data_IF_146816652569
#
_entry.id   IF_146816652569
#
_cell.length_a   1.000
_cell.length_b   1.000
_cell.length_c   1.000
_cell.angle_alpha   90.00
_cell.angle_beta   90.00
_cell.angle_gamma   90.00
#
_symmetry.space_group_name_H-M   'P 1'
#
loop_
_entity.id
_entity.type
_entity.pdbx_description
1 polymer ?
#
# COMPACT_ATOMS: atom_id res chain seq x y z
N UNK A 1 -9.24 -12.11 12.65
CA UNK A 1 -8.80 -11.87 14.17
C UNK A 1 -8.99 -13.40 14.97
N UNK A 2 -10.87 -13.27 14.62
CA UNK A 2 -11.31 -14.35 15.29
C UNK A 2 -11.50 -15.67 15.08
N UNK A 3 -11.15 -16.28 13.87
CA UNK A 3 -10.88 -17.62 13.35
C UNK A 3 -9.31 -17.85 14.22
N UNK A 4 -8.31 -16.79 14.45
CA UNK A 4 -6.65 -17.22 15.25
C UNK A 4 -7.62 -17.46 16.83
N UNK A 5 -8.42 -16.77 17.30
CA UNK A 5 -9.03 -16.71 18.75
C UNK A 5 -9.89 -17.89 18.95
N UNK A 6 -10.85 -18.28 18.03
CA UNK A 6 -11.32 -20.02 17.86
C UNK A 6 -10.11 -20.74 18.06
N UNK A 7 -9.59 -20.70 17.16
CA UNK A 7 -7.90 -21.91 17.03
C UNK A 7 -7.38 -21.70 18.27
N UNK A 8 -7.27 -21.04 18.94
CA UNK A 8 -6.76 -20.57 20.47
C UNK A 8 -7.19 -21.44 21.68
N UNK A 9 -8.49 -21.38 21.63
CA UNK A 9 -9.66 -21.83 22.07
C UNK A 9 -9.88 -23.56 21.92
N UNK A 10 -8.85 -24.35 21.13
CA UNK A 10 -9.19 -25.48 20.69
C UNK A 10 -8.93 -25.91 21.78
N UNK A 11 -9.05 -27.31 22.05
CA UNK A 11 -9.42 -28.04 23.17
C UNK A 11 -7.66 -28.97 23.93
N UNK A 12 -7.55 -29.15 22.36
CA UNK A 12 -6.61 -30.05 22.20
C UNK A 12 -5.21 -29.45 21.18
N UNK A 13 -5.71 -28.51 20.70
CA UNK A 13 -4.67 -27.83 19.87
C UNK A 13 -4.49 -26.25 19.97
N UNK A 14 -5.11 -25.89 21.09
CA UNK A 14 -5.12 -24.77 21.58
C UNK A 14 -3.89 -23.80 22.56
N UNK A 15 -4.01 -23.01 23.28
CA UNK A 15 -3.41 -22.46 24.12
C UNK A 15 -3.77 -23.15 25.26
N UNK A 16 -2.47 -23.37 26.48
CA UNK A 16 -2.69 -24.30 27.49
C UNK A 16 -3.84 -23.43 28.49
N UNK A 17 -5.21 -23.47 29.03
CA UNK A 17 -5.76 -22.98 30.11
C UNK A 17 -5.37 -23.65 31.28
N UNK A 18 -5.29 -22.81 32.45
CA UNK A 18 -5.48 -22.87 34.04
C UNK A 18 -6.07 -22.35 34.98
N UNK A 19 -6.55 -22.72 35.88
CA UNK A 19 -6.92 -21.80 36.84
C UNK A 19 -5.86 -20.72 37.55
N UNK A 20 -6.59 -19.65 37.81
CA UNK A 20 -5.60 -18.71 37.97
C UNK A 20 -6.09 -18.05 39.52
N UNK A 21 -5.09 -18.02 40.80
CA UNK A 21 -6.22 -17.53 41.51
C UNK A 21 -5.47 -16.41 41.49
N UNK A 22 -5.96 -15.32 41.67
CA UNK A 22 -5.91 -13.80 41.99
C UNK A 22 -6.50 -13.89 43.48
N UNK A 23 -5.68 -12.13 44.09
CA UNK A 23 -6.09 -11.81 45.71
C UNK A 23 -7.25 -12.05 45.74
N UNK A 24 -8.37 -11.70 44.80
CA UNK A 24 -9.87 -11.45 45.31
C UNK A 24 -10.57 -12.52 44.69
N UNK A 25 -10.41 -13.49 43.88
CA UNK A 25 -11.07 -15.00 43.16
C UNK A 25 -10.44 -15.67 42.56
N UNK A 26 -10.31 -16.81 42.51
CA UNK A 26 -10.18 -18.16 41.80
C UNK A 26 -10.94 -18.21 40.19
N UNK A 27 -10.20 -17.68 39.14
CA UNK A 27 -10.32 -17.34 37.61
C UNK A 27 -10.22 -18.63 37.30
N UNK A 28 -11.47 -19.50 36.42
CA UNK A 28 -10.74 -20.66 35.66
C UNK A 28 -10.59 -20.56 34.24
N UNK A 29 -9.93 -20.74 33.52
CA UNK A 29 -9.39 -20.88 32.10
C UNK A 29 -8.83 -19.87 31.69
N UNK A 30 -7.89 -19.58 32.32
CA UNK A 30 -6.94 -18.03 32.38
C UNK A 30 -5.55 -18.50 30.89
N UNK A 31 -4.73 -18.11 30.43
CA UNK A 31 -3.68 -18.20 29.20
C UNK A 31 -2.88 -16.88 29.86
N UNK A 32 -1.30 -17.61 30.00
CA UNK A 32 -0.39 -16.74 30.45
C UNK A 32 -0.10 -16.33 28.88
N UNK A 33 0.42 -15.02 28.70
CA UNK A 33 0.92 -13.93 27.85
C UNK A 33 2.17 -14.67 26.89
N UNK A 34 2.97 -15.30 27.60
CA UNK A 34 3.98 -16.36 27.43
C UNK A 34 3.51 -17.56 26.81
N UNK A 35 2.43 -18.29 27.06
CA UNK A 35 1.75 -19.39 26.18
C UNK A 35 1.15 -18.54 24.83
N UNK A 36 1.25 -17.44 25.00
CA UNK A 36 0.07 -16.90 24.09
C UNK A 36 0.66 -16.48 23.07
N UNK A 37 2.02 -16.23 23.34
CA UNK A 37 3.30 -15.89 22.47
C UNK A 37 3.33 -16.91 21.44
N UNK A 38 4.07 -18.30 22.43
CA UNK A 38 4.62 -19.35 22.18
C UNK A 38 3.85 -20.12 20.93
N UNK A 39 2.41 -20.01 21.42
CA UNK A 39 1.51 -21.15 20.22
C UNK A 39 1.63 -20.32 19.16
N UNK A 40 1.46 -18.69 19.17
CA UNK A 40 1.30 -17.93 17.76
C UNK A 40 2.91 -18.33 17.01
N UNK A 41 3.74 -18.26 17.73
CA UNK A 41 5.20 -18.31 17.17
C UNK A 41 5.00 -19.91 16.84
N UNK A 42 4.29 -20.79 17.17
CA UNK A 42 4.69 -22.53 16.23
C UNK A 42 3.27 -22.38 15.56
N UNK A 43 2.40 -21.76 15.46
CA UNK A 43 1.21 -21.99 14.80
C UNK A 43 1.54 -21.28 13.52
N UNK A 44 1.87 -20.06 13.28
CA UNK A 44 2.16 -19.44 12.01
C UNK A 44 3.66 -19.73 11.31
N UNK A 45 4.99 -19.98 12.20
CA UNK A 45 6.05 -20.01 12.20
C UNK A 45 6.77 -18.93 11.66
N UNK A 46 6.67 -18.05 12.70
CA UNK A 46 6.71 -16.54 12.58
C UNK A 46 7.79 -16.25 13.75
N UNK A 47 8.52 -15.09 13.57
CA UNK A 47 9.59 -14.82 14.74
C UNK A 47 8.77 -14.47 16.37
N UNK A 48 9.83 -14.31 17.13
CA UNK A 48 9.14 -14.16 18.57
C UNK A 48 8.44 -12.70 18.54
N UNK A 49 9.15 -11.59 17.79
CA UNK A 49 8.33 -10.06 17.90
C UNK A 49 7.34 -10.07 16.92
N UNK A 50 7.07 -10.72 15.85
CA UNK A 50 6.42 -10.68 15.33
C UNK A 50 4.85 -11.30 15.95
N UNK A 51 4.92 -12.13 16.70
CA UNK A 51 3.94 -12.98 17.14
C UNK A 51 3.74 -12.34 18.63
N UNK A 52 4.24 -11.31 19.19
CA UNK A 52 4.26 -10.64 20.25
C UNK A 52 3.36 -9.53 19.57
N UNK A 53 3.93 -9.15 18.75
CA UNK A 53 3.02 -7.68 17.51
C UNK A 53 1.85 -8.69 17.36
N UNK A 54 1.37 -9.50 16.88
CA UNK A 54 0.17 -10.10 16.35
C UNK A 54 -0.97 -10.46 17.59
N UNK A 55 -0.33 -11.00 18.96
CA UNK A 55 -0.80 -10.80 20.20
C UNK A 55 -1.42 -9.94 20.91
N UNK A 56 -0.28 -8.81 20.41
CA UNK A 56 -1.03 -7.59 21.31
C UNK A 56 -1.99 -6.75 20.13
N UNK A 57 -2.11 -6.38 19.02
CA UNK A 57 -3.18 -6.85 17.82
C UNK A 57 -4.20 -7.04 18.26
N UNK A 58 -4.37 -8.49 18.78
CA UNK A 58 -6.03 -9.31 19.43
C UNK A 58 -5.87 -8.86 20.67
N UNK A 59 -5.08 -8.40 21.70
CA UNK A 59 -5.33 -7.87 22.78
C UNK A 59 -5.81 -6.43 22.56
N UNK A 60 -5.28 -5.70 21.84
CA UNK A 60 -5.63 -3.86 21.10
C UNK A 60 -6.83 -3.97 20.63
N UNK A 61 -7.74 -4.94 20.19
CA UNK A 61 -9.32 -5.12 19.80
C UNK A 61 -9.85 -6.19 20.26
N UNK A 62 -9.69 -5.87 21.42
CA UNK A 62 -10.24 -6.63 22.80
C UNK A 62 -10.75 -8.10 22.36
N UNK A 63 -10.11 -9.13 21.63
CA UNK A 63 -10.39 -10.51 21.13
C UNK A 63 -9.70 -11.11 23.35
N UNK A 64 -8.65 -10.49 23.57
CA UNK A 64 -7.96 -11.02 24.86
C UNK A 64 -7.94 -9.68 25.69
N UNK A 65 -7.73 -10.10 26.97
CA UNK A 65 -7.79 -9.00 27.95
C UNK A 65 -7.13 -9.54 29.10
N UNK A 66 -6.17 -8.67 29.41
CA UNK A 66 -5.53 -8.68 30.60
C UNK A 66 -6.40 -8.98 32.21
N UNK A 67 -5.96 -10.01 32.87
CA UNK A 67 -6.86 -10.03 34.33
C UNK A 67 -6.01 -9.07 35.40
N UNK A 68 -4.64 -8.47 35.08
CA UNK A 68 -4.09 -7.50 35.63
C UNK A 68 -3.97 -6.38 35.10
N UNK A 69 -4.09 -5.14 35.37
CA UNK A 69 -3.93 -3.86 34.86
C UNK A 69 -4.93 -3.66 33.68
N UNK A 70 -6.00 -3.82 33.91
CA UNK A 70 -7.09 -3.84 32.70
C UNK A 70 -6.86 -2.41 31.55
N UNK A 71 -6.82 -1.60 31.99
CA UNK A 71 -6.25 -0.35 30.77
C UNK A 71 -4.91 -0.40 30.24
N UNK A 72 -4.12 -1.82 30.49
CA UNK A 72 -3.03 -1.98 29.50
C UNK A 72 -3.56 -2.83 28.25
N UNK A 73 -4.23 -2.22 27.11
CA UNK A 73 -4.49 -3.45 26.17
C UNK A 73 -3.15 -3.97 25.34
N UNK A 74 -2.13 -4.56 26.18
CA UNK A 74 -0.47 -4.88 25.17
C UNK A 74 -0.50 -6.34 26.38
N UNK A 75 0.12 -7.12 25.32
CA UNK A 75 0.47 -8.38 25.83
C UNK A 75 1.84 -8.46 26.14
N UNK A 76 2.09 -9.21 27.32
CA UNK A 76 3.14 -9.29 27.78
C UNK A 76 3.96 -10.82 27.77
N UNK A 77 4.47 -10.70 27.23
CA UNK A 77 5.48 -12.03 26.78
C UNK A 77 5.69 -12.91 28.38
N UNK A 78 5.23 -12.95 29.17
CA UNK A 78 5.30 -13.40 30.76
C UNK A 78 4.09 -14.13 31.41
N UNK A 79 4.33 -14.37 32.54
CA UNK A 79 3.10 -14.75 33.19
C UNK A 79 1.86 -14.28 33.61
N UNK A 80 1.95 -13.00 33.23
CA UNK A 80 0.59 -11.92 33.14
C UNK A 80 -0.63 -12.73 32.75
N UNK A 81 -1.72 -13.07 33.26
CA UNK A 81 -2.82 -14.04 33.52
C UNK A 81 -4.03 -12.98 32.16
N UNK A 82 -4.12 -13.61 31.34
CA UNK A 82 -4.82 -12.96 30.37
C UNK A 82 -6.46 -14.04 30.26
N UNK A 83 -7.59 -13.52 29.34
CA UNK A 83 -8.66 -14.18 28.83
C UNK A 83 -9.14 -14.11 27.84
N UNK A 84 -9.61 -15.03 27.07
CA UNK A 84 -10.27 -14.67 25.92
C UNK A 84 -11.87 -13.93 26.02
N UNK A 85 -12.05 -13.44 25.09
CA UNK A 85 -13.62 -12.11 25.39
C UNK A 85 -14.78 -13.05 24.68
N UNK A 86 -15.29 -12.68 25.43
CA UNK A 86 -17.25 -12.97 24.80
C UNK A 86 -17.34 -13.14 23.19
N UNK A 87 -18.01 -13.61 22.54
CA UNK A 87 -18.28 -13.35 21.23
C UNK A 87 -19.10 -12.22 20.80
N UNK A 88 -19.97 -11.93 22.09
CA UNK A 88 -20.85 -10.74 21.96
C UNK A 88 -19.98 -9.34 22.21
N UNK A 89 -18.69 -9.51 22.42
CA UNK A 89 -17.79 -8.36 22.82
C UNK A 89 -16.70 -7.90 21.88
N UNK A 90 -17.23 -9.23 20.38
CA UNK A 90 -16.20 -9.05 19.65
C UNK A 90 -16.39 -7.71 18.70
N UNK A 91 -15.39 -6.75 18.08
CA UNK A 91 -15.54 -5.97 17.72
C UNK A 91 -15.94 -5.95 15.83
N UNK A 92 -16.24 -6.78 15.25
CA UNK A 92 -16.63 -7.44 13.97
C UNK A 92 -17.93 -7.38 14.18
N UNK A 93 -18.73 -7.53 15.23
CA UNK A 93 -20.68 -7.18 15.01
C UNK A 93 -20.42 -6.50 14.19
N UNK A 94 -21.68 -5.88 13.10
CA UNK A 94 -21.80 -5.13 12.27
C UNK A 94 -22.64 -3.98 13.03
N UNK A 95 -22.95 -3.82 14.39
CA UNK A 95 -23.49 -2.71 15.33
C UNK A 95 -22.33 -1.88 15.98
N UNK A 96 -22.07 -0.91 15.41
CA UNK A 96 -21.00 0.30 16.40
C UNK A 96 -22.06 0.07 17.90
N UNK A 97 -20.98 0.47 18.70
CA UNK A 97 -21.59 0.42 20.27
C UNK A 97 -22.36 1.79 20.44
N UNK A 98 -23.25 1.18 20.67
CA UNK A 98 -24.38 2.68 20.79
C UNK A 98 -24.20 3.07 21.97
N UNK A 99 -24.52 4.74 22.22
CA UNK A 99 -24.38 5.71 22.48
C UNK A 99 -24.95 5.41 24.43
N UNK A 100 -26.22 4.64 24.18
CA UNK A 100 -27.22 3.93 24.87
C UNK A 100 -26.67 2.75 25.62
N UNK A 101 -25.85 1.61 25.11
CA UNK A 101 -25.24 0.68 26.19
C UNK A 101 -24.00 1.49 26.78
N UNK A 102 -23.34 2.52 26.17
CA UNK A 102 -22.24 3.36 26.65
C UNK A 102 -23.00 4.05 28.38
N UNK A 103 -24.16 4.92 27.82
CA UNK A 103 -24.77 5.38 29.08
C UNK A 103 -24.99 4.25 30.67
N UNK A 104 -25.78 3.05 29.57
CA UNK A 104 -26.28 2.09 30.76
C UNK A 104 -24.76 1.71 31.33
N UNK A 105 -23.79 1.43 30.92
CA UNK A 105 -22.32 0.86 31.38
C UNK A 105 -21.79 1.99 32.10
N UNK A 106 -22.02 3.54 32.14
CA UNK A 106 -21.55 4.31 33.22
C UNK A 106 -22.57 4.53 34.38
N UNK A 107 -24.01 4.45 34.15
CA UNK A 107 -24.26 4.67 35.10
C UNK A 107 -24.14 3.50 35.87
N UNK A 108 -24.22 2.17 35.71
CA UNK A 108 -23.51 1.04 36.48
C UNK A 108 -22.85 1.19 37.17
N UNK A 109 -21.48 1.84 37.16
CA UNK A 109 -20.10 2.37 37.45
C UNK A 109 -20.32 3.74 38.58
N UNK A 110 -21.14 4.40 38.31
CA UNK A 110 -21.55 5.47 39.38
C UNK A 110 -22.66 4.99 40.34
N UNK A 111 -23.70 3.94 40.20
CA UNK A 111 -24.24 3.39 41.15
C UNK A 111 -23.81 2.60 41.75
N UNK A 112 -22.70 1.92 41.43
CA UNK A 112 -21.78 0.80 42.55
C UNK A 112 -21.35 1.39 43.40
N UNK A 113 -20.07 2.16 43.02
CA UNK A 113 -19.43 3.22 43.74
C UNK A 113 -19.65 4.53 43.15
N UNK A 114 -20.34 5.77 44.24
CA UNK A 114 -20.04 7.20 43.89
C UNK A 114 -18.52 7.62 44.02
N UNK A 115 -18.47 8.24 42.72
CA UNK A 115 -17.10 8.37 42.35
C UNK A 115 -15.89 7.36 41.96
N UNK A 116 -16.65 6.94 41.54
CA UNK A 116 -16.31 6.00 40.50
C UNK A 116 -15.34 6.02 38.78
N UNK A 117 -16.41 7.17 38.53
CA UNK A 117 -15.98 7.50 37.30
C UNK A 117 -14.55 8.32 37.04
N UNK A 118 -14.22 7.82 36.34
CA UNK A 118 -12.84 8.71 35.91
C UNK A 118 -13.38 9.96 35.38
N UNK A 119 -12.00 11.05 34.98
CA UNK A 119 -12.36 12.48 34.57
C UNK A 119 -13.37 12.12 33.41
N UNK A 120 -12.53 11.93 32.58
CA UNK A 120 -13.41 12.08 30.94
C UNK A 120 -14.19 10.74 30.78
N UNK A 121 -14.51 9.82 31.54
CA UNK A 121 -16.32 9.43 31.88
C UNK A 121 -17.10 9.90 32.07
N UNK A 122 -16.58 10.76 33.07
CA UNK A 122 -17.64 11.85 33.90
C UNK A 122 -18.12 12.55 33.19
N UNK A 123 -17.17 13.30 32.17
CA UNK A 123 -17.46 14.66 30.74
C UNK A 123 -18.34 13.77 30.21
N UNK A 124 -18.04 12.48 29.48
CA UNK A 124 -19.04 11.60 28.73
C UNK A 124 -20.33 11.51 28.93
N UNK A 125 -20.25 11.05 30.27
CA UNK A 125 -21.73 10.96 31.20
C UNK A 125 -22.63 11.92 31.39
N UNK A 126 -22.02 13.58 31.96
CA UNK A 126 -22.36 14.44 31.47
C UNK A 126 -23.01 14.75 30.21
N UNK A 127 -22.43 14.72 29.02
CA UNK A 127 -22.66 14.87 27.69
C UNK A 127 -24.01 13.84 27.54
N UNK A 128 -24.19 12.87 27.90
CA UNK A 128 -24.89 11.57 27.30
C UNK A 128 -26.14 11.60 28.22
N UNK A 129 -25.87 12.01 29.61
CA UNK A 129 -27.29 12.76 30.19
C UNK A 129 -28.00 14.14 29.47
N UNK A 130 -27.01 14.55 29.01
CA UNK A 130 -27.97 15.99 28.23
C UNK A 130 -28.42 15.36 26.98
N UNK A 131 -27.55 14.71 25.57
CA UNK A 131 -27.96 14.18 24.43
C UNK A 131 -29.28 12.99 24.38
N UNK A 132 -29.29 12.37 25.42
CA UNK A 132 -30.38 11.25 25.49
C UNK A 132 -31.47 11.17 26.79
N UNK A 133 -31.60 12.72 27.13
CA UNK A 133 -32.31 12.87 28.28
C UNK A 133 -33.58 11.78 28.67
N UNK A 134 -34.31 12.32 27.31
CA UNK A 134 -35.84 11.33 26.99
C UNK A 134 -35.77 9.81 27.57
N UNK A 135 -34.45 9.14 26.97
CA UNK A 135 -34.72 7.96 27.71
C UNK A 135 -33.85 7.41 28.61
N UNK A 136 -33.48 8.47 29.40
CA UNK A 136 -32.79 8.22 30.73
C UNK A 136 -33.26 7.32 31.83
N UNK A 137 -34.45 7.05 32.27
CA UNK A 137 -35.04 6.52 32.91
C UNK A 137 -35.00 5.36 32.33
N UNK A 138 -35.01 4.66 31.33
CA UNK A 138 -34.22 3.30 30.88
C UNK A 138 -32.98 3.10 31.07
N UNK A 139 -32.10 3.91 30.70
CA UNK A 139 -30.51 3.74 31.40
C UNK A 139 -30.76 3.68 32.85
N UNK A 140 -31.32 3.98 33.67
CA UNK A 140 -31.33 4.29 35.34
C UNK A 140 -32.02 2.61 35.55
N UNK A 141 -32.99 2.54 34.80
CA UNK A 141 -33.75 1.07 34.78
C UNK A 141 -32.93 -0.12 34.41
N UNK A 142 -32.47 -0.19 33.10
CA UNK A 142 -31.73 -1.35 32.84
C UNK A 142 -30.30 -1.27 33.91
N UNK A 143 -29.62 -0.11 34.24
CA UNK A 143 -28.37 -0.18 35.11
C UNK A 143 -28.74 -1.35 36.34
N UNK A 144 -29.81 -0.57 37.07
CA UNK A 144 -30.27 -1.05 38.15
C UNK A 144 -30.30 -2.78 38.15
N UNK A 145 -31.28 -3.45 36.79
CA UNK A 145 -31.24 -4.60 36.76
C UNK A 145 -29.76 -5.36 36.42
N UNK A 146 -29.23 -5.08 36.05
CA UNK A 146 -28.11 -5.61 35.84
C UNK A 146 -27.19 -6.12 37.11
N UNK A 147 -27.09 -4.38 37.41
CA UNK A 147 -26.59 -4.51 38.96
C UNK A 147 -27.18 -5.61 39.73
N UNK A 148 -28.53 -5.78 39.61
CA UNK A 148 -29.29 -7.15 40.95
C UNK A 148 -29.23 -8.23 40.02
N UNK A 149 -29.11 -8.45 38.83
CA UNK A 149 -28.59 -9.67 38.31
C UNK A 149 -26.99 -10.25 38.41
N UNK A 150 -26.23 -9.08 38.34
CA UNK A 150 -24.64 -9.67 39.05
C UNK A 150 -24.91 -9.89 40.44
N UNK A 151 -25.41 -9.44 41.51
CA UNK A 151 -24.98 -9.52 42.56
C UNK A 151 -25.65 -11.36 42.77
N UNK A 152 -26.41 -11.81 42.28
CA UNK A 152 -26.51 -13.61 42.40
C UNK A 152 -25.63 -14.40 41.77
N UNK A 153 -24.27 -13.50 41.16
CA UNK A 153 -23.35 -14.66 40.52
C UNK A 153 -22.47 -15.13 41.57
N UNK A 154 -21.41 -15.51 41.28
CA UNK A 154 -20.44 -15.84 42.06
C UNK A 154 -19.20 -14.93 42.17
N UNK A 155 -18.08 -14.72 43.25
CA UNK A 155 -17.81 -13.53 42.94
C UNK A 155 -16.02 -13.38 41.98
N UNK A 156 -16.19 -14.81 41.41
CA UNK A 156 -14.80 -15.15 40.22
C UNK A 156 -16.06 -14.72 38.85
N UNK A 157 -16.80 -14.78 38.71
CA UNK A 157 -17.97 -14.76 37.50
C UNK A 157 -18.20 -13.12 37.23
N UNK A 158 -18.38 -12.52 38.47
CA UNK A 158 -18.83 -11.06 38.90
C UNK A 158 -17.47 -10.33 38.35
N UNK A 159 -16.13 -10.63 38.76
CA UNK A 159 -14.97 -9.97 38.08
C UNK A 159 -14.76 -10.69 36.51
N UNK A 160 -14.93 -11.55 35.84
CA UNK A 160 -15.03 -11.88 34.70
C UNK A 160 -15.65 -11.26 33.75
N UNK A 161 -16.93 -10.94 34.36
CA UNK A 161 -18.03 -10.00 33.77
C UNK A 161 -17.65 -8.47 33.83
N UNK A 162 -17.37 -8.02 35.10
CA UNK A 162 -16.95 -6.70 34.67
C UNK A 162 -15.66 -6.43 34.12
N UNK A 163 -14.75 -7.35 33.84
CA UNK A 163 -12.88 -7.13 32.79
C UNK A 163 -13.49 -7.40 31.53
N UNK A 164 -14.66 -8.11 31.15
CA UNK A 164 -15.18 -8.13 29.34
C UNK A 164 -16.33 -7.01 29.46
N UNK A 165 -16.89 -6.59 29.84
CA UNK A 165 -17.40 -5.57 29.80
C UNK A 165 -16.60 -3.92 29.57
N UNK A 166 -15.49 -3.64 30.71
CA UNK A 166 -15.17 -2.98 30.54
C UNK A 166 -13.62 -2.73 29.40
N UNK A 167 -13.04 -3.76 29.03
CA UNK A 167 -12.14 -4.13 27.84
C UNK A 167 -12.80 -3.72 26.71
N UNK A 168 -14.43 -4.39 26.78
CA UNK A 168 -15.12 -3.82 25.26
C UNK A 168 -15.48 -2.38 25.50
N UNK A 169 -15.74 -1.56 26.60
CA UNK A 169 -15.15 -0.01 26.64
C UNK A 169 -14.29 0.59 26.22
N UNK A 170 -13.06 0.14 26.63
CA UNK A 170 -11.93 0.68 26.66
C UNK A 170 -10.95 0.52 24.96
N UNK A 171 -11.64 -0.72 24.33
CA UNK A 171 -12.03 -0.64 22.61
C UNK A 171 -12.83 0.54 22.18
N UNK A 172 -13.87 0.37 22.57
CA UNK A 172 -14.77 1.36 21.69
C UNK A 172 -15.21 2.93 22.02
N UNK A 173 -14.76 2.84 23.01
CA UNK A 173 -14.49 4.66 23.72
C UNK A 173 -13.28 4.65 24.53
N UNK A 174 -12.04 4.34 23.40
CA UNK A 174 -10.48 4.59 24.22
C UNK A 174 -10.45 6.33 25.16
N UNK A 175 -9.57 6.48 26.06
CA UNK A 175 -9.37 7.36 26.47
C UNK A 175 -9.01 8.28 26.07
N UNK A 176 -8.89 9.51 26.07
CA UNK A 176 -8.61 10.38 25.31
C UNK A 176 -6.61 10.44 24.92
N UNK A 177 -6.46 10.63 23.85
CA UNK A 177 -4.59 10.64 23.56
C UNK A 177 -4.48 8.71 23.60
N UNK A 178 -5.30 7.82 23.80
CA UNK A 178 -5.25 6.35 23.42
C UNK A 178 -5.28 6.23 21.62
N UNK A 179 -4.69 5.75 21.20
CA UNK A 179 -5.00 5.37 19.86
C UNK A 179 -6.21 4.95 19.43
N UNK A 180 -7.38 5.06 18.73
CA UNK A 180 -8.69 4.26 18.68
C UNK A 180 -8.26 3.17 17.61
N UNK A 181 -8.03 1.99 17.97
CA UNK A 181 -7.99 0.68 17.11
C UNK A 181 -8.75 0.80 15.88
N UNK A 182 -10.55 1.22 16.43
CA UNK A 182 -11.49 1.09 15.88
C UNK A 182 -11.88 2.02 14.25
N UNK A 183 -10.54 3.25 15.03
CA UNK A 183 -10.66 4.36 13.90
C UNK A 183 -10.67 4.00 12.22
N UNK A 184 -11.90 3.90 11.67
CA UNK A 184 -11.61 3.83 9.94
C UNK A 184 -11.49 5.42 9.52
N UNK A 185 -10.87 5.42 8.63
CA UNK A 185 -10.35 6.08 8.07
C UNK A 185 -11.39 6.97 7.14
N UNK A 186 -11.64 8.13 6.47
CA UNK A 186 -12.38 8.57 5.82
C UNK A 186 -13.77 7.70 5.57
N UNK A 187 -15.29 7.49 5.66
CA UNK A 187 -16.23 6.68 4.99
C UNK A 187 -15.52 6.49 3.95
N UNK A 188 -15.89 5.17 2.99
CA UNK A 188 -15.94 4.35 1.74
C UNK A 188 -17.35 5.09 1.57
N UNK A 189 -17.53 5.48 0.80
CA UNK A 189 -19.41 5.90 0.30
C UNK A 189 -19.52 4.46 0.44
N UNK A 190 -20.78 4.00 0.65
CA UNK A 190 -21.50 2.90 0.72
C UNK A 190 -22.06 2.12 -0.97
N UNK A 191 -20.88 1.45 -1.06
CA UNK A 191 -21.11 0.70 -2.21
C UNK A 191 -20.74 -1.12 -2.04
N UNK A 192 -20.25 -1.07 -0.92
CA UNK A 192 -20.67 -2.89 -0.24
C UNK A 192 -21.88 -3.61 -0.02
N UNK A 193 -22.44 -2.89 0.42
CA UNK A 193 -23.95 -3.02 0.77
C UNK A 193 -25.37 -3.02 -0.28
N UNK A 194 -24.91 -1.77 -1.34
CA UNK A 194 -26.18 -1.92 -2.04
C UNK A 194 -26.07 -3.65 -3.27
N UNK A 195 -27.05 -4.24 -3.07
CA UNK A 195 -27.20 -4.76 -4.07
C UNK A 195 -26.92 -4.07 -5.69
N UNK A 196 -26.34 -4.16 -6.65
CA UNK A 196 -26.00 -3.45 -7.44
C UNK A 196 -27.20 -4.26 -8.52
N UNK A 197 -28.45 -3.25 -8.94
CA UNK A 197 -29.09 -4.13 -9.72
C UNK A 197 -28.75 -3.86 -11.40
N UNK A 198 -28.64 -5.25 -11.49
CA UNK A 198 -27.82 -5.23 -13.14
C UNK A 198 -29.13 -4.95 -13.97
N UNK A 199 -28.85 -3.78 -13.93
CA UNK A 199 -29.55 -3.51 -15.19
C UNK A 199 -29.26 -3.67 -16.84
N UNK A 200 -29.91 -3.61 -17.84
CA UNK A 200 -29.84 -3.65 -19.20
C UNK A 200 -28.31 -3.06 -19.65
N UNK A 201 -28.29 -1.61 -19.16
CA UNK A 201 -26.63 -1.15 -19.70
C UNK A 201 -25.40 -2.04 -18.91
N UNK A 202 -25.53 -2.39 -17.91
CA UNK A 202 -24.55 -2.99 -17.05
C UNK A 202 -24.46 -4.20 -17.69
N UNK A 203 -24.99 -4.84 -18.34
CA UNK A 203 -24.47 -6.21 -19.24
C UNK A 203 -24.19 -5.87 -20.56
N UNK A 204 -24.67 -4.81 -21.20
CA UNK A 204 -23.90 -4.32 -22.36
C UNK A 204 -22.38 -3.67 -22.26
N UNK A 205 -22.41 -2.93 -21.06
CA UNK A 205 -20.90 -3.12 -20.90
C UNK A 205 -19.87 -3.71 -20.39
N UNK A 206 -20.81 -5.09 -19.83
CA UNK A 206 -20.05 -6.14 -19.73
C UNK A 206 -19.45 -7.14 -20.82
N UNK A 207 -20.35 -6.99 -21.29
CA UNK A 207 -20.33 -7.81 -22.83
C UNK A 207 -19.24 -7.06 -24.09
N UNK A 208 -18.87 -6.01 -23.89
CA UNK A 208 -18.60 -5.00 -24.31
C UNK A 208 -17.13 -5.00 -24.21
N UNK A 209 -16.90 -5.54 -22.46
CA UNK A 209 -15.30 -5.55 -22.50
C UNK A 209 -14.92 -6.76 -22.45
N UNK A 210 -15.75 -7.89 -22.41
CA UNK A 210 -15.26 -9.35 -22.84
C UNK A 210 -15.11 -9.62 -24.37
N UNK A 211 -15.69 -8.73 -24.69
CA UNK A 211 -15.68 -8.85 -26.60
C UNK A 211 -13.98 -8.04 -26.76
N UNK A 212 -13.72 -6.87 -26.21
CA UNK A 212 -12.47 -6.14 -25.92
C UNK A 212 -11.18 -7.05 -25.31
N UNK A 213 -11.48 -8.22 -24.63
CA UNK A 213 -10.71 -8.89 -23.72
C UNK A 213 -10.36 -10.14 -24.39
N UNK A 214 -11.55 -10.30 -25.13
CA UNK A 214 -11.25 -11.71 -26.14
C UNK A 214 -10.17 -11.51 -27.56
N UNK A 215 -10.44 -9.91 -28.17
CA UNK A 215 -9.65 -9.39 -29.46
C UNK A 215 -8.30 -9.40 -28.86
N UNK A 216 -8.10 -9.11 -27.64
CA UNK A 216 -6.44 -9.22 -27.46
C UNK A 216 -5.69 -10.27 -27.61
N UNK A 217 -5.05 -10.07 -28.46
CA UNK A 217 -3.60 -11.08 -28.48
C UNK A 217 -2.77 -11.35 -27.01
N UNK A 218 -2.44 -12.89 -26.61
CA UNK A 218 -1.99 -13.38 -25.64
C UNK A 218 -0.96 -13.96 -26.12
N UNK A 219 0.05 -13.61 -25.29
CA UNK A 219 1.33 -14.89 -24.96
C UNK A 219 1.32 -15.85 -23.92
N UNK A 220 2.31 -16.92 -24.55
CA UNK A 220 2.04 -18.19 -22.97
C UNK A 220 3.05 -17.94 -21.57
N UNK A 221 2.42 -17.95 -20.64
CA UNK A 221 2.77 -17.77 -19.37
C UNK A 221 3.99 -18.09 -19.38
N UNK A 222 4.92 -19.23 -20.43
CA UNK A 222 6.21 -19.27 -20.04
C UNK A 222 6.77 -18.30 -20.72
N UNK A 223 6.87 -17.84 -21.77
CA UNK A 223 6.92 -16.89 -22.62
C UNK A 223 7.28 -15.47 -21.34
N UNK A 224 6.30 -15.22 -21.41
CA UNK A 224 6.20 -13.94 -20.30
C UNK A 224 7.01 -14.22 -19.01
N UNK A 225 6.86 -14.97 -17.80
CA UNK A 225 7.76 -15.63 -16.90
C UNK A 225 9.49 -15.80 -17.14
N UNK A 226 9.29 -16.40 -18.39
CA UNK A 226 11.24 -15.98 -18.81
C UNK A 226 11.76 -14.95 -19.13
N UNK A 227 10.68 -14.20 -19.98
CA UNK A 227 11.17 -12.90 -19.99
C UNK A 227 11.29 -11.53 -18.95
N UNK A 228 10.43 -11.89 -17.80
CA UNK A 228 10.18 -11.60 -16.55
C UNK A 228 11.72 -11.44 -15.79
N UNK A 229 11.66 -12.98 -15.58
CA UNK A 229 13.29 -13.20 -14.94
C UNK A 229 14.37 -12.76 -15.56
N UNK A 230 14.66 -12.78 -16.96
CA UNK A 230 15.54 -12.34 -17.70
C UNK A 230 15.71 -10.78 -17.67
N UNK A 231 14.58 -9.84 -17.93
CA UNK A 231 14.37 -8.77 -17.29
C UNK A 231 14.96 -8.30 -15.45
N UNK A 232 14.44 -9.12 -14.85
CA UNK A 232 15.35 -8.90 -13.28
C UNK A 232 16.66 -9.25 -13.07
N UNK A 233 16.73 -10.17 -13.84
CA UNK A 233 18.30 -10.68 -13.71
C UNK A 233 19.10 -10.21 -14.14
N UNK A 234 18.86 -9.29 -15.29
CA UNK A 234 19.27 -8.61 -15.76
C UNK A 234 19.84 -7.02 -15.07
N UNK A 235 18.80 -6.91 -14.38
CA UNK A 235 18.76 -5.25 -13.64
C UNK A 235 19.43 -5.69 -12.22
N UNK A 236 19.60 -7.09 -11.55
CA UNK A 236 20.09 -7.80 -10.02
C UNK A 236 21.35 -6.39 -9.78
N UNK A 237 21.91 -6.08 -10.78
CA UNK A 237 23.85 -5.48 -10.39
C UNK A 237 22.91 -3.81 -10.24
N UNK A 238 21.89 -3.30 -10.64
CA UNK A 238 21.50 -1.70 -11.01
C UNK A 238 20.60 -1.79 -9.62
N UNK A 239 20.15 -2.69 -8.80
CA UNK A 239 19.02 -2.60 -7.75
C UNK A 239 20.13 -2.51 -6.44
N UNK A 240 19.67 -1.08 -5.44
CA UNK A 240 20.78 -1.04 -4.83
C UNK A 240 20.11 -1.32 -3.40
N UNK A 241 18.72 -1.82 -3.08
CA UNK A 241 18.39 -2.74 -2.21
C UNK A 241 19.13 -4.52 -2.19
N UNK A 242 19.11 -4.70 -3.37
CA UNK A 242 19.59 -5.82 -3.51
C UNK A 242 21.07 -6.23 -3.76
N UNK A 243 21.90 -5.85 -4.36
CA UNK A 243 23.43 -5.33 -4.39
C UNK A 243 24.03 -4.13 -4.29
N UNK A 244 23.63 -3.24 -3.59
CA UNK A 244 24.37 -1.96 -3.09
C UNK A 244 24.37 -1.32 -3.94
N UNK A 245 25.28 -0.06 -3.87
CA UNK A 245 25.27 1.06 -4.69
C UNK A 245 26.84 1.37 -4.61
N UNK A 246 27.92 1.82 -5.32
CA UNK A 246 28.65 2.46 -5.24
C UNK A 246 28.96 3.81 -5.65
N UNK A 247 29.84 4.08 -4.24
CA UNK A 247 30.39 4.21 -3.97
C UNK A 247 29.61 3.49 -2.47
N UNK A 248 28.89 4.29 -1.93
CA UNK A 248 28.01 3.73 -1.22
C UNK A 248 25.99 4.16 -0.81
N UNK A 249 25.78 3.40 -0.48
CA UNK A 249 24.30 4.26 -0.02
C UNK A 249 23.83 4.86 0.32
N UNK A 250 23.42 6.07 -0.37
CA UNK A 250 23.48 7.46 0.44
C UNK A 250 22.47 7.74 2.06
N UNK A 251 21.65 6.84 1.93
CA UNK A 251 20.65 6.39 2.69
C UNK A 251 21.07 5.79 3.83
N UNK A 252 22.43 4.92 3.77
CA UNK A 252 22.78 4.36 5.13
C UNK A 252 24.13 5.13 5.84
N UNK A 253 25.28 6.05 4.54
CA UNK A 253 26.15 6.46 4.73
C UNK A 253 26.25 7.62 5.17
N UNK A 254 24.96 9.28 4.83
CA UNK A 254 24.64 9.87 4.05
C UNK A 254 25.98 10.93 3.55
N UNK A 255 26.36 9.41 2.69
CA UNK A 255 27.32 10.44 1.52
C UNK A 255 26.53 10.48 0.12
N UNK A 256 26.34 12.02 -0.48
CA UNK A 256 25.24 12.03 -1.18
C UNK A 256 26.48 11.46 -2.69
N UNK A 257 27.87 11.36 -2.91
CA UNK A 257 28.60 11.13 -4.16
C UNK A 257 27.95 10.09 -5.03
N UNK A 258 26.58 9.13 -4.76
CA UNK A 258 26.34 8.48 -5.74
C UNK A 258 25.45 9.09 -6.06
N UNK A 259 25.02 9.91 -5.70
CA UNK A 259 23.63 11.02 -6.78
C UNK A 259 24.33 11.63 -7.80
N UNK A 260 25.74 12.04 -6.85
CA UNK A 260 26.08 13.16 -7.66
C UNK A 260 26.53 12.96 -8.68
N UNK A 261 27.25 11.69 -8.74
CA UNK A 261 27.71 10.68 -9.99
C UNK A 261 26.79 10.37 -10.83
N UNK A 262 25.69 10.12 -10.14
CA UNK A 262 24.19 9.63 -11.59
C UNK A 262 23.32 10.86 -11.47
N UNK A 263 23.82 11.88 -11.42
CA UNK A 263 22.98 13.36 -11.81
C UNK A 263 22.33 12.95 -13.49
N UNK A 264 21.15 13.55 -13.68
CA UNK A 264 20.79 13.55 -14.79
C UNK A 264 21.73 14.15 -16.40
N UNK A 265 22.31 15.27 -15.80
CA UNK A 265 23.85 15.75 -17.14
C UNK A 265 24.78 15.53 -16.43
N UNK A 266 25.11 14.62 -15.56
CA UNK A 266 26.40 14.55 -15.68
C UNK A 266 27.51 14.78 -16.34
N UNK A 267 28.73 14.84 -16.32
CA UNK A 267 29.76 14.93 -17.55
C UNK A 267 29.75 13.46 -18.14
N UNK A 268 30.41 12.95 -17.11
CA UNK A 268 31.14 11.54 -17.12
C UNK A 268 30.40 10.39 -16.59
N UNK A 269 29.23 9.58 -17.09
CA UNK A 269 28.14 8.93 -16.60
C UNK A 269 29.19 7.54 -15.53
N UNK A 270 28.58 6.74 -14.78
CA UNK A 270 29.21 5.67 -14.23
C UNK A 270 29.27 4.15 -15.38
N UNK A 271 29.96 3.45 -15.19
CA UNK A 271 29.90 2.54 -16.01
C UNK A 271 28.87 2.05 -16.30
N UNK A 272 27.90 1.52 -14.92
CA UNK A 272 26.73 0.84 -14.48
C UNK A 272 26.00 1.65 -15.26
N UNK A 273 25.47 3.22 -15.41
CA UNK A 273 24.86 3.78 -16.38
C UNK A 273 24.90 3.59 -17.66
N UNK A 274 26.36 3.60 -18.27
CA UNK A 274 26.72 3.12 -19.53
C UNK A 274 25.75 1.96 -20.11
N UNK A 275 26.48 0.92 -19.09
CA UNK A 275 25.52 -1.08 -19.62
C UNK A 275 24.48 -0.99 -19.83
N UNK A 276 23.02 0.26 -18.82
CA UNK A 276 22.10 -0.30 -18.82
C UNK A 276 21.51 0.58 -20.11
N UNK A 277 21.75 1.33 -20.60
CA UNK A 277 21.38 1.78 -22.17
C UNK A 277 21.45 0.32 -23.09
N UNK A 278 22.73 -0.16 -23.40
CA UNK A 278 22.28 -1.62 -23.72
C UNK A 278 21.38 -2.27 -23.60
N UNK A 279 20.67 -2.34 -21.85
CA UNK A 279 19.52 -3.27 -21.90
C UNK A 279 18.37 -3.18 -23.22
N UNK A 280 17.91 -2.48 -22.67
CA UNK A 280 16.79 -1.88 -24.22
C UNK A 280 16.80 -0.65 -24.68
N UNK A 281 16.28 -0.22 -25.62
CA UNK A 281 16.04 1.13 -26.42
C UNK A 281 15.84 1.94 -25.75
N UNK A 282 14.50 1.49 -24.53
CA UNK A 282 13.78 2.67 -24.18
C UNK A 282 15.02 3.21 -22.85
N UNK A 283 15.77 2.49 -22.23
CA UNK A 283 16.53 2.87 -21.35
C UNK A 283 17.50 3.57 -21.86
N UNK A 284 18.09 3.69 -23.09
CA UNK A 284 19.38 4.82 -23.78
C UNK A 284 18.15 6.17 -23.78
N UNK A 285 16.83 6.12 -24.32
CA UNK A 285 16.06 7.46 -25.02
C UNK A 285 15.72 7.46 -23.48
N UNK A 286 15.29 7.04 -21.88
CA UNK A 286 14.44 7.95 -21.00
C UNK A 286 15.82 8.58 -20.22
N UNK A 287 17.27 8.20 -20.73
CA UNK A 287 18.70 8.45 -19.95
C UNK A 287 18.60 9.65 -20.64
N UNK A 288 18.93 11.33 -20.17
CA UNK A 288 19.16 12.16 -21.51
C UNK A 288 20.51 12.39 -21.93
N UNK A 289 21.65 11.69 -20.63
CA UNK A 289 23.15 11.62 -21.83
C UNK A 289 22.93 10.65 -22.75
N UNK A 290 22.39 9.75 -22.43
CA UNK A 290 22.07 8.47 -23.77
C UNK A 290 21.83 9.46 -24.63
N UNK A 291 20.49 9.60 -24.47
CA UNK A 291 19.86 10.38 -25.82
C UNK A 291 20.88 11.33 -26.21
N UNK A 292 21.45 12.33 -25.55
CA UNK A 292 22.57 13.26 -26.25
C UNK A 292 23.38 12.41 -26.92
N UNK A 293 24.06 11.23 -26.17
CA UNK A 293 25.17 10.32 -27.47
C UNK A 293 24.49 9.52 -28.29
N UNK A 294 23.22 9.05 -28.32
CA UNK A 294 22.73 8.70 -29.49
C UNK A 294 22.12 9.64 -30.47
N UNK A 295 22.05 11.12 -30.45
CA UNK A 295 21.46 12.04 -31.60
C UNK A 295 23.27 12.69 -31.78
N UNK A 296 24.36 12.28 -31.29
CA UNK A 296 25.53 12.85 -32.15
C UNK A 296 25.79 11.76 -33.09
N UNK A 297 25.57 10.57 -32.54
CA UNK A 297 25.91 9.27 -33.14
C UNK A 297 24.80 9.73 -34.98
N UNK A 298 23.43 9.88 -34.70
CA UNK A 298 22.43 9.72 -35.39
C UNK A 298 22.82 10.95 -36.08
N UNK A 299 23.39 12.06 -36.19
CA UNK A 299 23.92 13.22 -36.82
C UNK A 299 24.86 12.85 -37.78
N UNK A 300 26.01 12.15 -37.43
CA UNK A 300 26.90 11.30 -38.55
C UNK A 300 26.38 10.70 -39.12
N UNK A 301 25.49 9.92 -39.39
CA UNK A 301 25.04 9.38 -40.16
C UNK A 301 23.53 9.71 -40.85
N UNK A 302 23.28 11.43 -40.61
CA UNK A 302 22.74 12.18 -41.38
C UNK A 302 21.15 11.13 -40.86
N UNK A 303 20.57 10.93 -39.98
CA UNK A 303 19.33 10.50 -39.28
C UNK A 303 18.64 10.92 -38.08
N UNK A 304 19.48 12.01 -37.69
CA UNK A 304 18.91 12.82 -36.48
C UNK A 304 17.57 13.52 -36.18
N UNK A 305 16.98 13.56 -37.37
CA UNK A 305 15.44 13.81 -37.55
C UNK A 305 14.34 13.03 -37.24
N UNK A 306 14.95 11.42 -36.89
CA UNK A 306 14.29 10.25 -36.45
C UNK A 306 13.94 11.03 -34.98
N UNK A 307 15.22 11.15 -34.17
CA UNK A 307 15.22 10.95 -32.73
C UNK A 307 14.38 12.43 -32.51
N UNK A 308 14.73 13.52 -33.10
CA UNK A 308 13.61 14.56 -32.34
C UNK A 308 12.13 15.04 -33.30
N UNK A 309 12.31 14.06 -34.07
CA UNK A 309 10.88 13.64 -34.14
C UNK A 309 10.07 13.14 -32.88
N UNK A 310 10.78 12.16 -32.29
CA UNK A 310 10.09 11.23 -31.45
C UNK A 310 10.07 12.24 -29.96
N UNK A 311 11.47 12.60 -29.67
CA UNK A 311 11.40 14.00 -29.04
C UNK A 311 10.24 14.71 -28.72
N UNK A 312 9.74 15.65 -29.99
CA UNK A 312 8.78 16.54 -30.15
C UNK A 312 7.25 15.49 -29.98
N UNK A 313 7.40 14.96 -30.26
CA UNK A 313 6.67 13.71 -29.77
C UNK A 313 5.82 13.77 -28.48
N UNK A 314 6.89 13.42 -27.65
CA UNK A 314 7.22 13.14 -26.40
C UNK A 314 6.47 14.31 -25.82
N UNK A 315 7.45 15.73 -25.90
CA UNK A 315 6.99 17.30 -25.42
C UNK A 315 5.33 17.34 -25.81
N UNK A 316 4.68 17.39 -27.16
CA UNK A 316 3.59 17.54 -27.35
C UNK A 316 2.33 16.61 -26.30
N UNK A 317 2.98 15.15 -25.98
CA UNK A 317 2.27 14.34 -25.33
C UNK A 317 2.37 14.62 -23.36
N UNK A 318 3.08 15.71 -23.22
CA UNK A 318 3.10 16.08 -21.77
C UNK A 318 3.01 17.55 -22.14
N UNK A 319 3.04 18.34 -22.81
CA UNK A 319 2.43 19.60 -22.73
C UNK A 319 1.05 19.90 -22.09
N UNK A 320 0.88 21.22 -22.06
CA UNK A 320 -0.13 21.75 -21.53
C UNK A 320 -1.37 21.71 -22.73
N UNK A 321 -2.20 21.37 -21.88
CA UNK A 321 -3.78 20.98 -23.06
C UNK A 321 -4.19 22.24 -23.84
N UNK A 322 -4.24 23.68 -22.98
CA UNK A 322 -4.45 24.96 -23.86
C UNK A 322 -3.11 24.59 -25.21
N UNK A 323 -2.00 24.13 -25.45
CA UNK A 323 -1.24 24.53 -26.10
C UNK A 323 -0.91 23.06 -27.35
N UNK A 324 -1.75 22.34 -27.54
CA UNK A 324 -2.23 20.92 -28.05
C UNK A 324 -2.47 21.11 -29.74
N UNK A 325 -2.77 22.05 -29.42
CA UNK A 325 -3.43 22.39 -31.27
C UNK A 325 -2.59 23.41 -31.89
N UNK A 326 -1.57 24.14 -31.01
CA UNK A 326 -0.66 24.65 -31.36
C UNK A 326 0.94 23.72 -31.35
N UNK A 327 1.14 22.77 -30.81
CA UNK A 327 2.60 21.92 -31.03
C UNK A 327 1.89 21.33 -31.89
N UNK A 328 0.94 20.40 -31.98
CA UNK A 328 0.59 19.40 -33.19
C UNK A 328 1.36 19.85 -34.68
N UNK A 329 0.39 21.42 -34.93
CA UNK A 329 0.82 21.91 -36.48
C UNK A 329 2.41 21.89 -36.26
N UNK A 330 2.87 22.48 -35.32
CA UNK A 330 4.59 22.76 -35.05
C UNK A 330 5.01 21.47 -35.71
N UNK A 331 5.14 20.34 -35.24
CA UNK A 331 5.44 19.01 -35.47
C UNK A 331 4.83 18.86 -36.42
N UNK A 332 3.83 19.07 -37.13
CA UNK A 332 3.75 18.29 -38.71
C UNK A 332 4.25 19.11 -39.46
N UNK A 333 4.73 20.45 -39.46
CA UNK A 333 4.85 21.60 -40.37
C UNK A 333 6.62 20.74 -40.18
N UNK A 334 7.24 20.83 -39.08
CA UNK A 334 9.19 20.54 -39.09
C UNK A 334 9.33 19.29 -39.52
N UNK A 335 8.52 18.25 -39.52
CA UNK A 335 9.02 16.66 -39.54
C UNK A 335 7.71 16.17 -40.65
N UNK A 336 6.82 16.19 -40.86
CA UNK A 336 5.55 15.98 -41.72
C UNK A 336 5.18 16.60 -42.88
N UNK A 337 5.31 17.64 -43.10
CA UNK A 337 4.84 18.42 -44.13
C UNK A 337 5.35 18.15 -45.34
N UNK A 338 4.95 17.92 -47.00
CA UNK A 338 5.66 17.99 -48.12
C UNK A 338 6.41 19.28 -47.93
N UNK A 339 7.79 18.63 -48.00
CA UNK A 339 9.07 19.80 -48.06
C UNK A 339 9.58 20.19 -47.32
N UNK A 340 8.99 19.01 -45.63
CA UNK A 340 9.46 19.90 -44.18
C UNK A 340 10.89 20.15 -44.25
N UNK A 341 11.51 20.32 -43.21
CA UNK A 341 13.13 20.88 -43.31
C UNK A 341 14.00 19.69 -42.69
N UNK A 342 12.78 19.07 -41.78
CA UNK A 342 13.45 17.66 -41.16
C UNK A 342 12.61 16.82 -41.31
N UNK A 343 12.21 16.43 -42.55
CA UNK A 343 11.00 15.31 -43.19
C UNK A 343 11.72 14.02 -42.77
N UNK A 344 10.90 13.24 -41.48
CA UNK A 344 11.26 11.95 -41.56
C UNK A 344 9.82 11.28 -42.42
N UNK A 345 10.31 9.69 -42.81
CA UNK A 345 9.62 8.86 -43.11
C UNK A 345 8.81 7.81 -42.78
N UNK A 346 8.03 7.76 -42.97
CA UNK A 346 6.60 7.17 -42.00
C UNK A 346 5.75 6.62 -43.53
N UNK A 347 5.36 5.12 -43.05
CA UNK A 347 4.62 4.57 -44.44
C UNK A 347 3.30 5.14 -44.78
N UNK A 348 2.53 5.06 -46.14
CA UNK A 348 1.78 5.88 -46.20
C UNK A 348 0.46 5.39 -45.14
N UNK A 349 0.08 4.35 -44.79
CA UNK A 349 -0.96 3.93 -43.99
C UNK A 349 -0.78 4.66 -42.75
N UNK A 350 0.17 5.11 -42.21
CA UNK A 350 0.58 6.08 -40.70
C UNK A 350 0.59 7.25 -40.97
N UNK A 351 0.88 7.41 -42.78
CA UNK A 351 0.94 8.97 -42.31
C UNK A 351 -0.88 9.43 -42.53
N UNK A 352 -1.57 8.60 -43.82
CA UNK A 352 -3.20 8.98 -43.51
C UNK A 352 -3.53 8.78 -42.67
N UNK A 353 -3.58 8.33 -41.43
CA UNK A 353 -4.38 8.06 -39.97
C UNK A 353 -3.91 9.17 -39.48
N UNK A 354 -2.85 10.14 -39.71
CA UNK A 354 -2.20 10.88 -39.01
C UNK A 354 -2.80 12.00 -39.42
N UNK A 355 -2.68 12.23 -40.53
CA UNK A 355 -3.71 13.25 -41.22
C UNK A 355 -4.91 13.38 -40.97
N UNK A 356 -6.08 12.59 -41.15
CA UNK A 356 -7.27 11.88 -40.59
C UNK A 356 -7.18 12.92 -38.67
N UNK A 357 -6.34 12.35 -37.79
CA UNK A 357 -6.16 12.63 -36.75
C UNK A 357 -6.20 14.08 -36.63
N UNK A 358 -5.21 14.63 -37.38
CA UNK A 358 -4.91 16.24 -37.30
C UNK A 358 -6.25 17.01 -38.01
N UNK A 359 -7.64 16.42 -38.07
CA UNK A 359 -8.58 17.10 -38.60
C UNK A 359 -8.88 17.76 -37.22
N UNK A 360 -8.76 16.66 -36.07
CA UNK A 360 -9.19 16.92 -34.67
C UNK A 360 -7.96 16.88 -33.58
N UNK A 361 -7.19 18.10 -33.74
CA UNK A 361 -6.43 17.74 -32.74
C UNK A 361 -5.93 17.24 -31.26
N UNK A 362 -5.57 16.19 -30.99
CA UNK A 362 -5.38 15.64 -29.44
C UNK A 362 -4.20 15.45 -29.07
N UNK A 363 -3.77 15.21 -27.67
CA UNK A 363 -2.50 14.72 -27.29
C UNK A 363 -2.25 13.21 -28.23
N UNK A 364 -2.39 12.65 -28.85
CA UNK A 364 -2.28 11.21 -28.83
C UNK A 364 -2.11 11.52 -30.91
N UNK A 365 -2.54 12.31 -31.21
CA UNK A 365 -2.41 12.07 -32.85
C UNK A 365 -1.49 12.07 -33.40
N UNK A 366 -0.43 11.94 -32.91
CA UNK A 366 0.77 11.57 -33.43
C UNK A 366 1.15 10.34 -33.09
N UNK A 367 0.22 9.25 -32.13
CA UNK A 367 1.00 8.37 -31.99
C UNK A 367 1.57 7.23 -32.72
N UNK A 368 0.43 6.78 -33.46
CA UNK A 368 0.95 5.94 -34.66
C UNK A 368 2.28 6.16 -35.37
N UNK A 369 2.65 7.52 -35.47
CA UNK A 369 4.04 7.90 -36.49
C UNK A 369 4.91 7.86 -35.36
N UNK A 370 4.57 8.31 -34.03
CA UNK A 370 5.71 8.11 -32.81
C UNK A 370 6.18 6.91 -32.85
N UNK A 371 5.33 5.86 -32.64
CA UNK A 371 5.89 4.58 -32.89
C UNK A 371 6.49 3.80 -34.04
N UNK A 372 6.16 4.30 -35.20
CA UNK A 372 6.80 3.90 -36.34
C UNK A 372 8.22 4.33 -36.94
N UNK A 373 8.13 5.93 -36.09
CA UNK A 373 9.56 6.24 -36.05
C UNK A 373 10.52 5.28 -35.21
N UNK A 374 10.04 5.52 -33.60
CA UNK A 374 10.41 4.55 -32.51
C UNK A 374 10.93 3.07 -32.94
N UNK A 375 10.04 2.21 -33.72
CA UNK A 375 10.28 0.84 -34.00
C UNK A 375 11.64 1.01 -35.06
N UNK A 376 11.33 1.86 -36.16
CA UNK A 376 12.62 2.02 -36.82
C UNK A 376 13.94 2.56 -36.47
N UNK A 377 14.03 3.22 -35.30
CA UNK A 377 15.27 3.49 -34.86
C UNK A 377 15.50 2.43 -33.87
N UNK A 378 14.94 1.44 -33.20
CA UNK A 378 14.88 0.28 -32.40
C UNK A 378 15.47 -0.98 -33.19
N UNK A 379 15.27 -0.66 -34.37
CA UNK A 379 15.46 -2.03 -35.12
C UNK A 379 16.79 -1.94 -36.19
N UNK A 380 17.06 -0.69 -36.39
CA UNK A 380 18.23 -0.20 -37.25
C UNK A 380 19.20 0.82 -36.91
N UNK A 381 19.49 1.66 -36.20
CA UNK A 381 20.15 2.87 -35.47
C UNK A 381 20.63 2.54 -34.23
N UNK A 382 19.59 1.82 -33.38
CA UNK A 382 20.15 1.42 -32.13
C UNK A 382 21.22 0.38 -31.46
N UNK A 383 20.57 -0.89 -32.85
CA UNK A 383 22.17 -1.52 -32.56
C UNK A 383 23.29 -1.80 -33.48
N UNK A 384 23.10 -0.17 -34.31
CA UNK A 384 24.44 -0.03 -34.71
C UNK A 384 24.63 1.17 -33.83
N UNK A 385 24.64 1.92 -32.78
CA UNK A 385 24.86 2.53 -32.30
C UNK A 385 25.66 1.78 -31.21
N UNK A 386 24.87 0.84 -30.51
CA UNK A 386 25.66 -0.26 -29.42
C UNK A 386 27.22 -0.85 -30.19
N UNK A 387 27.35 -1.00 -31.16
CA UNK A 387 28.32 -1.70 -32.05
C UNK A 387 29.48 -0.38 -32.35
N UNK A 388 28.86 0.58 -32.20
CA UNK A 388 29.75 1.82 -32.89
C UNK A 388 31.22 1.65 -31.77
N UNK A 389 31.89 2.63 -32.45
CA UNK A 389 32.91 2.88 -31.35
C UNK A 389 32.43 4.39 -30.10
N UNK A 390 32.21 4.49 -30.64
CA UNK A 390 31.35 5.88 -29.96
C UNK A 390 30.50 5.05 -28.58
N UNK A 391 29.89 3.82 -28.73
CA UNK A 391 29.50 3.45 -27.25
C UNK A 391 30.30 2.67 -26.84
N UNK A 392 31.44 2.09 -27.84
CA UNK A 392 32.47 1.23 -26.59
C UNK A 392 33.62 2.36 -26.33
N UNK A 393 33.65 3.56 -26.81
CA UNK A 393 35.03 4.36 -26.30
C UNK A 393 33.72 5.07 -25.14
N UNK A 394 32.81 5.38 -24.77
CA UNK A 394 31.58 5.63 -23.81
C UNK A 394 31.90 4.48 -22.45
N UNK A 395 31.91 3.25 -23.39
CA UNK A 395 31.55 1.86 -21.96
C UNK A 395 33.46 2.09 -21.54
N UNK A 396 34.71 2.43 -21.98
CA UNK A 396 35.46 2.05 -21.65
C UNK A 396 35.88 3.34 -20.98
N UNK A 397 35.45 4.81 -21.07
CA UNK A 397 36.06 6.28 -20.28
C UNK A 397 34.85 6.30 -18.87
N UNK A 398 33.76 5.15 -19.12
CA UNK A 398 32.52 5.64 -18.15
C UNK A 398 33.42 5.29 -16.53
N UNK A 399 32.98 6.21 -15.66
CA UNK A 399 33.58 5.91 -13.85
C UNK A 399 32.99 5.06 -13.45
N UNK A 400 33.83 4.20 -12.85
CA UNK A 400 33.89 3.10 -12.14
C UNK A 400 34.27 3.82 -10.39
N UNK A 401 32.96 4.19 -9.95
CA UNK A 401 32.80 4.49 -8.69
C UNK A 401 33.99 3.58 -7.46
N UNK A 402 35.20 4.21 -7.06
CA UNK A 402 35.03 3.00 -5.80
C UNK A 402 34.35 2.99 -4.83
N UNK A 403 34.70 1.89 -3.96
CA UNK A 403 34.06 1.81 -2.23
C UNK A 403 34.64 2.75 -1.49
N UNK A 404 33.78 3.45 -0.66
CA UNK A 404 34.08 4.46 0.60
C UNK A 404 34.32 2.99 1.74
N UNK A 405 35.89 2.97 1.94
CA UNK A 405 36.41 2.86 2.92
C UNK A 405 35.46 3.34 4.27
N UNK A 406 34.60 2.61 5.37
CA UNK A 406 34.03 3.37 6.59
C UNK A 406 35.17 4.04 6.93
N UNK A 407 35.56 4.90 7.83
CA UNK A 407 36.34 5.71 8.74
C UNK A 407 35.74 5.47 9.97
#
# INVERSE_FOLDING_TARGET
>A
MERVVVSMQDPDQGVKMRTQRLFIAVIPHAVAGSDVVEWLVQKFCISKEEALHLGTLLTQHGYIYPLRDPRSLALRPDETPYRFQTPYFWTSILWPATELDYAIYLAKKNIQKQGALVNHEKEHYDQLHKKINHTWDLVVMQAREQLRAAKQRRKGDRLVIACQEQTYWLVNRPPPGVLNVLEQGPERGSSMARQMQMSSDFYKQEIECYRKALGRTRVKSSICLEAYLKFSSQRGPHDPIMSGCLPSNPWITEDITYWAMNAPTVAAPTKLRVERWGFSFRELLDDPVGRAHFMDFLLKEFSAENLSFWEACEQLRFGGQAQIPTLVDAVYQQFLAPGAARWVNIDSQTMERTLEGLREPHRYVLDDAQLHIYMLMKKDSYPRFLKSDTYKGLLTDAVIPLETRRR
#
